data_IF_110915023559
#
_entry.id   IF_110915023559
#
_cell.length_a   1.000
_cell.length_b   1.000
_cell.length_c   1.000
_cell.angle_alpha   90.00
_cell.angle_beta   90.00
_cell.angle_gamma   90.00
#
_symmetry.space_group_name_H-M   'P 1'
#
loop_
_entity.id
_entity.type
_entity.pdbx_description
1 polymer ?
#
# COMPACT_ATOMS: atom_id res chain seq x y z
N UNK A 1 20.09 65.92 -42.97
CA UNK A 1 21.01 64.48 -42.55
C UNK A 1 21.29 63.98 -41.30
N UNK A 2 20.44 64.64 -40.40
CA UNK A 2 20.66 64.55 -38.99
C UNK A 2 19.88 63.72 -38.40
N UNK A 3 18.67 63.31 -39.00
CA UNK A 3 17.75 62.43 -37.82
C UNK A 3 17.45 61.08 -38.38
N UNK A 4 18.97 60.71 -39.34
CA UNK A 4 18.77 59.26 -39.33
C UNK A 4 20.40 58.53 -38.69
N UNK A 5 21.26 59.88 -37.72
CA UNK A 5 21.85 59.13 -36.97
C UNK A 5 21.47 59.15 -35.58
N UNK A 6 20.35 60.01 -35.13
CA UNK A 6 20.10 59.69 -34.01
C UNK A 6 19.40 58.14 -33.14
N UNK A 7 18.24 58.12 -34.26
CA UNK A 7 17.57 56.67 -34.69
C UNK A 7 18.49 55.19 -35.01
N UNK A 8 19.21 55.34 -35.39
CA UNK A 8 20.09 54.32 -34.85
C UNK A 8 21.08 54.19 -33.97
N UNK A 9 21.50 55.02 -33.18
CA UNK A 9 22.09 55.12 -32.23
C UNK A 9 21.18 54.63 -31.10
N UNK A 10 19.70 54.98 -31.15
CA UNK A 10 18.83 54.28 -30.02
C UNK A 10 18.37 52.61 -30.19
N UNK A 11 18.31 52.35 -31.32
CA UNK A 11 18.24 51.17 -31.86
C UNK A 11 19.29 50.73 -31.52
N UNK A 12 20.73 50.84 -31.73
CA UNK A 12 21.97 50.20 -31.31
C UNK A 12 22.04 49.93 -29.75
N UNK A 13 21.50 50.90 -28.95
CA UNK A 13 21.61 50.90 -27.45
C UNK A 13 20.39 50.00 -26.88
N UNK A 14 19.21 50.22 -27.78
CA UNK A 14 18.08 49.02 -27.26
C UNK A 14 18.49 47.66 -27.49
N UNK A 15 19.56 47.14 -28.85
CA UNK A 15 19.72 45.93 -28.90
C UNK A 15 20.75 45.16 -27.96
N UNK A 16 21.60 46.14 -27.10
CA UNK A 16 22.84 45.93 -26.14
C UNK A 16 22.01 45.57 -25.40
N UNK A 17 21.31 46.62 -24.19
CA UNK A 17 20.41 46.60 -23.53
C UNK A 17 19.73 45.48 -23.81
N UNK A 18 18.78 44.44 -24.60
CA UNK A 18 18.46 43.19 -24.68
C UNK A 18 18.90 42.30 -24.78
N UNK A 19 20.78 42.44 -25.32
CA UNK A 19 21.68 41.70 -25.20
C UNK A 19 21.73 40.73 -23.82
N UNK A 20 22.12 42.24 -22.80
CA UNK A 20 22.21 42.32 -21.88
C UNK A 20 21.88 41.06 -20.79
N UNK A 21 20.44 41.60 -20.93
CA UNK A 21 19.20 40.90 -20.51
C UNK A 21 19.18 39.52 -20.85
N UNK A 22 19.51 39.00 -22.14
CA UNK A 22 19.41 37.71 -22.38
C UNK A 22 20.72 36.70 -21.74
N UNK A 23 22.02 37.30 -21.81
CA UNK A 23 22.62 36.18 -21.07
C UNK A 23 22.42 35.98 -19.75
N UNK A 24 21.60 37.09 -18.99
CA UNK A 24 21.32 36.36 -17.07
C UNK A 24 20.24 35.35 -17.15
N UNK A 25 19.80 34.44 -17.64
CA UNK A 25 18.81 33.30 -18.01
C UNK A 25 19.95 31.97 -18.23
N UNK A 26 20.80 31.95 -18.34
CA UNK A 26 21.13 30.46 -17.86
C UNK A 26 21.35 29.77 -16.85
N UNK A 27 19.96 28.88 -16.88
CA UNK A 27 20.10 28.02 -15.28
C UNK A 27 21.04 27.76 -14.93
N UNK A 28 21.52 28.45 -13.96
CA UNK A 28 22.47 28.30 -12.78
C UNK A 28 22.62 26.47 -12.45
N UNK A 29 23.13 25.49 -12.80
CA UNK A 29 22.46 24.34 -12.77
C UNK A 29 23.71 24.17 -11.35
N UNK A 30 24.43 24.99 -10.80
CA UNK A 30 25.46 25.46 -9.43
C UNK A 30 25.22 26.23 -8.48
N UNK A 31 25.20 25.93 -7.28
CA UNK A 31 25.41 26.79 -6.63
C UNK A 31 26.70 27.83 -6.56
N UNK A 32 26.51 29.17 -7.06
CA UNK A 32 27.94 29.99 -7.13
C UNK A 32 28.11 30.74 -5.89
N UNK A 33 29.77 31.17 -5.83
CA UNK A 33 29.99 31.70 -4.54
C UNK A 33 29.15 33.44 -4.47
N UNK A 34 28.91 33.34 -5.37
CA UNK A 34 27.66 34.75 -5.64
C UNK A 34 26.34 34.65 -4.82
N UNK A 35 25.61 33.68 -5.43
CA UNK A 35 24.55 32.31 -4.99
C UNK A 35 24.59 32.42 -3.12
N UNK A 36 25.50 31.55 -2.98
CA UNK A 36 25.75 31.10 -1.69
C UNK A 36 26.15 32.74 -0.62
N UNK A 37 26.44 33.66 -1.07
CA UNK A 37 26.47 34.71 -0.02
C UNK A 37 25.04 35.27 -0.29
N UNK A 38 24.30 35.51 -0.72
CA UNK A 38 23.19 35.91 -0.93
C UNK A 38 21.89 34.49 -0.02
N UNK A 39 22.27 33.46 -0.35
CA UNK A 39 21.40 32.28 0.71
C UNK A 39 22.13 32.39 2.18
N UNK A 40 23.45 32.87 2.47
CA UNK A 40 23.66 33.62 3.36
C UNK A 40 22.75 34.59 4.27
N UNK A 41 22.52 35.54 3.53
CA UNK A 41 22.26 36.73 3.83
C UNK A 41 20.81 36.30 4.37
N UNK A 42 20.42 35.50 3.70
CA UNK A 42 18.75 35.07 3.97
C UNK A 42 18.27 34.54 5.50
N UNK A 43 19.47 34.22 6.15
CA UNK A 43 19.29 33.76 7.58
C UNK A 43 19.17 34.62 8.37
N UNK A 44 19.05 35.46 8.68
CA UNK A 44 19.34 37.02 9.69
C UNK A 44 19.13 36.79 11.25
N UNK A 45 19.08 35.22 11.62
CA UNK A 45 19.95 34.77 13.29
C UNK A 45 18.92 35.40 14.28
N UNK A 46 17.45 35.61 13.78
CA UNK A 46 16.47 36.82 14.63
C UNK A 46 16.59 35.84 16.22
N UNK A 47 16.64 36.20 17.36
CA UNK A 47 16.11 35.39 18.88
C UNK A 47 15.16 34.32 18.17
N UNK A 48 14.20 34.44 17.51
CA UNK A 48 13.02 33.57 17.23
C UNK A 48 13.44 32.10 16.89
N UNK A 49 14.30 32.53 15.24
CA UNK A 49 14.98 31.50 14.35
C UNK A 49 16.24 30.89 15.63
N UNK A 50 17.28 31.36 16.10
CA UNK A 50 17.99 30.76 16.99
C UNK A 50 17.09 29.69 17.99
N UNK A 51 16.12 30.14 18.87
CA UNK A 51 15.21 29.52 19.71
C UNK A 51 14.53 27.81 18.87
N UNK A 52 14.28 28.20 17.46
CA UNK A 52 13.46 27.45 16.75
C UNK A 52 14.60 26.16 16.12
N UNK A 53 15.84 26.92 15.78
CA UNK A 53 17.11 26.03 15.45
C UNK A 53 17.76 25.23 16.67
N UNK A 54 17.76 26.10 17.48
CA UNK A 54 17.94 24.80 18.98
C UNK A 54 17.14 23.37 19.50
N UNK A 55 15.81 24.31 19.27
CA UNK A 55 14.82 22.78 19.37
C UNK A 55 14.91 22.21 18.71
N UNK A 56 15.07 22.12 17.35
CA UNK A 56 14.68 21.21 16.39
C UNK A 56 16.39 20.46 16.04
N UNK A 57 17.08 20.96 16.95
CA UNK A 57 18.54 20.32 17.30
C UNK A 57 18.33 18.97 18.43
N UNK A 58 17.89 19.13 19.19
CA UNK A 58 17.39 18.05 20.25
C UNK A 58 15.71 17.04 20.37
N UNK A 59 14.79 17.87 19.06
CA UNK A 59 13.60 17.34 19.44
C UNK A 59 13.00 17.54 17.84
N UNK A 60 12.09 16.03 17.44
CA UNK A 60 12.12 15.92 15.80
C UNK A 60 10.86 16.90 15.76
N UNK A 61 10.86 17.59 14.86
CA UNK A 61 10.17 18.37 13.72
C UNK A 61 8.39 17.74 13.50
N UNK A 62 8.38 16.74 13.75
CA UNK A 62 6.06 16.46 14.15
C UNK A 62 6.12 16.67 15.53
N UNK A 63 7.35 16.91 16.60
CA UNK A 63 6.80 16.96 17.89
C UNK A 63 6.31 18.35 17.97
N UNK A 64 7.53 19.29 17.37
CA UNK A 64 7.26 20.51 17.69
C UNK A 64 6.02 21.51 16.76
N UNK A 65 5.40 21.10 15.72
CA UNK A 65 4.69 21.36 14.76
C UNK A 65 3.44 20.92 14.98
N UNK A 66 3.53 19.91 16.53
CA UNK A 66 1.93 20.25 17.11
C UNK A 66 1.44 20.93 17.82
N UNK A 67 0.48 21.48 17.22
CA UNK A 67 -0.14 22.63 17.95
C UNK A 67 -1.11 22.60 19.25
N UNK A 68 -0.35 23.07 19.97
CA UNK A 68 -1.11 22.49 21.57
C UNK A 68 -2.34 23.52 22.06
N UNK A 69 -3.01 24.49 21.46
CA UNK A 69 -3.91 24.96 21.16
C UNK A 69 -5.16 24.18 21.18
N UNK A 70 -5.01 23.35 19.66
CA UNK A 70 -5.84 21.96 18.98
C UNK A 70 -5.66 21.15 19.70
N UNK A 71 -5.24 20.90 20.77
CA UNK A 71 -5.23 19.51 21.24
C UNK A 71 -6.65 19.12 22.15
N UNK A 72 -7.24 20.01 22.71
CA UNK A 72 -8.61 20.04 23.35
C UNK A 72 -9.85 20.42 22.78
N UNK A 73 -9.68 20.03 20.99
CA UNK A 73 -10.43 20.48 20.50
C UNK A 73 -11.33 19.62 19.95
N UNK A 74 -10.83 18.52 19.90
CA UNK A 74 -11.25 17.23 19.37
C UNK A 74 -12.38 16.46 20.34
N UNK A 75 -13.58 16.44 19.48
CA UNK A 75 -14.86 15.58 20.25
C UNK A 75 -14.55 13.84 19.71
N UNK A 76 -14.62 13.89 21.45
CA UNK A 76 -14.42 12.35 21.56
C UNK A 76 -15.70 11.47 21.47
N UNK A 77 -16.80 12.34 21.82
CA UNK A 77 -18.34 11.74 21.57
C UNK A 77 -19.25 11.89 20.47
N UNK A 78 -19.14 10.18 20.40
CA UNK A 78 -19.70 9.25 19.28
C UNK A 78 -21.02 9.22 19.41
N UNK A 79 -22.16 9.61 18.38
CA UNK A 79 -23.60 8.70 18.34
C UNK A 79 -23.75 7.37 18.50
N UNK A 80 -22.65 6.32 17.53
CA UNK A 80 -22.77 4.95 17.53
C UNK A 80 -21.03 4.97 17.81
N UNK A 81 -20.97 3.91 18.52
CA UNK A 81 -19.92 2.90 19.41
C UNK A 81 -20.01 1.69 19.16
N UNK A 82 -19.18 0.87 18.03
CA UNK A 82 -18.91 -0.58 17.82
C UNK A 82 -17.85 -0.34 19.13
N UNK A 83 -18.36 -1.65 20.47
CA UNK A 83 -17.29 -1.92 21.41
C UNK A 83 -16.85 -2.72 20.65
N UNK A 84 -15.28 -2.87 20.59
CA UNK A 84 -14.17 -3.53 20.10
C UNK A 84 -13.15 -3.52 21.32
N UNK A 85 -13.16 -4.84 21.72
CA UNK A 85 -11.32 -5.00 23.03
C UNK A 85 -10.70 -5.27 22.22
N UNK A 86 -9.43 -4.88 23.03
CA UNK A 86 -7.27 -5.09 22.32
C UNK A 86 -7.36 -4.21 21.02
N UNK A 87 -6.31 -4.26 21.10
CA UNK A 87 -5.57 -3.89 19.75
C UNK A 87 -4.43 -5.02 18.77
N UNK A 88 -4.51 -5.18 17.59
CA UNK A 88 -4.20 -6.08 17.11
C UNK A 88 -2.90 -5.71 16.43
N UNK A 89 -2.03 -6.10 16.74
CA UNK A 89 0.02 -5.69 16.43
C UNK A 89 -0.18 -6.27 14.83
N UNK A 90 0.24 -5.72 13.84
CA UNK A 90 0.80 -5.94 12.58
C UNK A 90 2.17 -6.01 12.23
N UNK A 91 3.01 -5.82 13.27
CA UNK A 91 4.01 -6.30 13.45
C UNK A 91 4.99 -5.44 12.47
N UNK A 92 5.91 -6.27 11.69
CA UNK A 92 7.41 -5.59 10.56
C UNK A 92 6.09 -6.04 9.08
N UNK A 93 4.93 -5.25 9.07
CA UNK A 93 4.03 -5.90 7.84
C UNK A 93 3.35 -4.69 7.42
N UNK A 94 3.19 -4.19 6.44
CA UNK A 94 2.43 -3.61 5.38
C UNK A 94 0.62 -4.00 5.38
N UNK A 95 0.25 -4.90 6.40
CA UNK A 95 -1.08 -5.11 6.54
C UNK A 95 -2.12 -4.20 6.92
N UNK A 96 -1.67 -2.86 7.67
CA UNK A 96 -2.50 -2.12 8.29
C UNK A 96 -4.24 -2.61 7.96
N UNK A 97 -4.46 -1.87 6.76
CA UNK A 97 -5.50 -1.98 6.14
C UNK A 97 -6.37 -3.49 6.74
N UNK A 98 -5.86 -4.47 6.18
CA UNK A 98 -6.22 -5.43 6.54
C UNK A 98 -6.39 -5.94 8.05
N UNK A 99 -5.61 -5.59 9.14
CA UNK A 99 -6.17 -5.64 10.28
C UNK A 99 -6.90 -4.49 10.75
N UNK A 100 -7.33 -3.55 9.93
CA UNK A 100 -8.48 -2.45 10.36
C UNK A 100 -9.76 -3.17 9.80
N UNK A 101 -10.11 -3.63 8.50
CA UNK A 101 -11.10 -4.18 8.20
C UNK A 101 -11.25 -5.39 8.48
N UNK A 102 -10.54 -5.87 9.24
CA UNK A 102 -10.83 -7.63 9.67
C UNK A 102 -11.30 -6.90 11.57
N UNK A 103 -10.95 -6.16 11.58
CA UNK A 103 -11.11 -5.34 13.23
C UNK A 103 -12.59 -5.08 13.07
N UNK A 104 -13.13 -4.83 12.18
CA UNK A 104 -14.44 -3.92 11.91
C UNK A 104 -15.31 -5.56 11.83
N UNK A 105 -15.48 -6.09 11.10
CA UNK A 105 -15.71 -7.49 11.18
C UNK A 105 -16.22 -8.46 12.63
N UNK A 106 -14.89 -8.29 13.23
CA UNK A 106 -14.72 -8.79 14.86
C UNK A 106 -15.60 -8.28 15.36
N UNK A 107 -15.97 -7.00 15.45
CA UNK A 107 -16.64 -6.71 16.57
C UNK A 107 -18.54 -7.43 16.08
N UNK A 108 -18.54 -7.71 15.18
CA UNK A 108 -20.16 -8.20 15.28
C UNK A 108 -19.49 -10.09 15.84
N UNK A 109 -18.70 -10.29 15.41
CA UNK A 109 -18.41 -11.52 15.43
C UNK A 109 -18.46 -12.05 16.98
N UNK A 110 -17.54 -11.11 17.59
CA UNK A 110 -17.74 -11.01 19.31
C UNK A 110 -18.98 -10.74 19.97
N UNK A 111 -19.58 -10.16 19.43
CA UNK A 111 -21.13 -9.90 19.65
C UNK A 111 -22.29 -11.05 19.26
N UNK A 112 -21.68 -11.68 18.38
CA UNK A 112 -22.79 -13.11 17.99
C UNK A 112 -22.21 -14.23 18.86
N UNK A 113 -20.64 -14.46 18.95
CA UNK A 113 -20.52 -15.57 19.85
C UNK A 113 -20.15 -15.30 21.38
N UNK A 114 -20.45 -13.88 21.85
CA UNK A 114 -20.31 -13.80 23.14
C UNK A 114 -19.06 -13.32 23.77
N UNK A 115 -17.76 -13.41 23.12
CA UNK A 115 -16.78 -13.63 22.87
C UNK A 115 -15.53 -12.36 22.87
N UNK A 116 -15.56 -11.58 23.88
CA UNK A 116 -14.21 -10.53 23.96
C UNK A 116 -13.16 -10.55 23.72
N UNK A 117 -12.70 -11.50 23.54
CA UNK A 117 -11.34 -12.25 23.28
C UNK A 117 -11.41 -12.76 21.79
N UNK A 118 -12.11 -13.14 20.68
CA UNK A 118 -12.19 -13.69 19.75
C UNK A 118 -11.23 -12.66 18.63
N UNK A 119 -10.44 -13.48 17.82
CA UNK A 119 -9.72 -12.79 16.69
C UNK A 119 -10.21 -13.63 15.18
N UNK A 120 -9.90 -13.00 14.42
CA UNK A 120 -9.79 -13.18 12.98
C UNK A 120 -8.62 -13.49 12.52
N UNK A 121 -8.05 -14.73 11.63
CA UNK A 121 -6.97 -14.91 11.21
C UNK A 121 -6.39 -13.61 10.25
N UNK A 122 -5.37 -12.67 10.15
CA UNK A 122 -5.27 -12.12 9.04
C UNK A 122 -4.03 -12.51 7.89
N UNK A 123 -3.89 -13.80 8.88
CA UNK A 123 -3.16 -14.34 7.32
C UNK A 123 -3.73 -15.12 6.76
N UNK A 124 -4.93 -15.39 6.98
CA UNK A 124 -5.80 -16.01 5.85
C UNK A 124 -6.04 -15.25 4.67
N UNK A 125 -6.66 -14.31 4.85
CA UNK A 125 -6.88 -13.33 3.97
C UNK A 125 -6.24 -12.87 3.12
N UNK A 126 -4.28 -12.41 4.03
CA UNK A 126 -3.45 -12.14 3.40
C UNK A 126 -2.71 -12.80 2.02
N UNK A 127 -3.26 -14.46 2.75
CA UNK A 127 -2.55 -15.50 1.38
C UNK A 127 -3.56 -15.07 0.16
N UNK A 128 -4.78 -15.37 0.36
CA UNK A 128 -5.44 -14.68 -0.93
C UNK A 128 -5.28 -13.39 -1.34
N UNK A 129 -4.94 -12.33 -1.20
CA UNK A 129 -4.27 -10.77 -0.92
C UNK A 129 -3.06 -11.15 -2.09
N UNK A 130 -2.15 -11.78 -1.65
CA UNK A 130 -1.04 -12.25 -2.46
C UNK A 130 -1.15 -12.79 -3.71
N UNK A 131 -2.11 -13.58 -3.80
CA UNK A 131 -2.37 -14.53 -4.74
C UNK A 131 -3.22 -13.86 -5.40
N UNK A 132 -4.20 -13.45 -5.45
CA UNK A 132 -5.03 -12.39 -6.63
C UNK A 132 -4.08 -11.33 -7.17
N UNK A 133 -3.13 -10.00 -6.29
CA UNK A 133 -2.40 -9.47 -6.59
C UNK A 133 -1.42 -10.26 -7.82
N UNK A 134 -0.77 -11.49 -7.62
CA UNK A 134 0.18 -12.38 -8.54
C UNK A 134 -0.82 -12.23 -9.84
N UNK A 135 -2.49 -12.70 -9.32
CA UNK A 135 -2.83 -13.08 -10.53
C UNK A 135 -2.92 -11.63 -11.92
N UNK A 136 -3.20 -10.86 -10.46
CA UNK A 136 -3.68 -9.48 -11.51
C UNK A 136 -2.53 -8.75 -12.43
N UNK A 137 -1.29 -8.83 -12.13
CA UNK A 137 0.02 -8.49 -12.40
C UNK A 137 0.57 -9.37 -13.39
N UNK A 138 0.16 -10.86 -13.29
CA UNK A 138 0.28 -12.01 -14.74
C UNK A 138 -0.70 -11.71 -15.63
N UNK A 139 -1.83 -11.33 -15.25
CA UNK A 139 -2.76 -11.12 -16.87
C UNK A 139 -2.41 -9.73 -17.08
N UNK A 140 -2.42 -8.69 -16.31
CA UNK A 140 -1.91 -7.61 -17.11
C UNK A 140 -0.53 -7.45 -17.98
N UNK A 141 0.59 -8.46 -17.33
CA UNK A 141 1.38 -8.74 -19.03
C UNK A 141 0.87 -9.18 -19.48
N UNK A 142 -0.20 -10.36 -19.67
CA UNK A 142 -0.56 -10.37 -20.94
C UNK A 142 -1.56 -9.80 -21.83
N UNK A 143 -2.31 -8.93 -21.14
CA UNK A 143 -3.37 -7.92 -21.90
C UNK A 143 -2.14 -6.91 -22.51
N UNK A 144 -1.05 -6.29 -21.76
CA UNK A 144 0.23 -5.58 -22.17
C UNK A 144 1.11 -6.31 -23.31
N UNK A 145 1.04 -7.87 -23.98
CA UNK A 145 1.91 -8.34 -24.26
C UNK A 145 2.40 -7.74 -25.64
N UNK A 146 1.50 -6.95 -26.41
CA UNK A 146 1.88 -6.49 -27.88
C UNK A 146 2.12 -5.14 -27.69
N UNK A 147 2.16 -4.44 -26.32
CA UNK A 147 3.22 -3.08 -26.02
C UNK A 147 4.70 -3.33 -25.71
N UNK A 148 5.39 -2.02 -26.67
CA UNK A 148 6.73 -2.33 -26.07
C UNK A 148 6.84 -2.26 -24.95
N UNK A 149 8.21 -2.92 -24.35
CA UNK A 149 8.84 -3.63 -22.85
C UNK A 149 8.99 -2.02 -22.81
N UNK A 150 9.19 -1.13 -22.76
CA UNK A 150 9.40 0.72 -22.56
C UNK A 150 8.25 1.03 -22.44
N UNK A 151 7.09 1.15 -22.56
CA UNK A 151 5.54 1.25 -22.78
C UNK A 151 5.36 1.67 -21.26
N UNK A 152 4.44 2.91 -20.79
CA UNK A 152 4.43 3.63 -19.47
C UNK A 152 3.63 2.06 -18.81
N UNK A 153 2.47 1.73 -19.27
CA UNK A 153 1.46 0.49 -18.59
C UNK A 153 2.80 -0.53 -18.15
N UNK A 154 3.82 -0.80 -19.08
CA UNK A 154 4.54 -2.13 -19.12
C UNK A 154 5.25 -1.99 -17.97
N UNK A 155 6.41 -0.68 -17.61
CA UNK A 155 7.18 -0.75 -16.98
C UNK A 155 6.59 -0.31 -15.65
N UNK A 156 5.33 0.45 -15.79
CA UNK A 156 4.86 -0.09 -14.33
C UNK A 156 4.26 -1.37 -13.93
N UNK A 157 3.87 -2.16 -14.29
CA UNK A 157 3.50 -3.29 -14.04
C UNK A 157 4.71 -4.09 -13.30
N UNK A 158 6.17 -3.98 -14.31
CA UNK A 158 7.56 -4.74 -14.17
C UNK A 158 7.88 -3.89 -12.41
N UNK A 159 7.65 -2.36 -12.67
CA UNK A 159 8.10 -1.85 -10.98
C UNK A 159 6.95 -2.16 -10.19
N UNK A 160 5.94 -2.37 -10.06
CA UNK A 160 5.05 -2.72 -8.91
C UNK A 160 4.02 -4.19 -9.35
N UNK A 161 4.72 -5.36 -9.19
CA UNK A 161 4.38 -6.58 -9.76
C UNK A 161 3.30 -7.15 -7.97
N UNK A 162 3.97 -6.47 -7.20
CA UNK A 162 3.12 -6.92 -5.80
C UNK A 162 3.40 -6.25 -4.35
N UNK A 163 2.34 -5.41 -4.21
CA UNK A 163 2.24 -4.93 -2.77
C UNK A 163 1.49 -5.41 -1.52
N UNK A 164 2.10 -5.14 -0.04
CA UNK A 164 0.92 -5.60 1.09
C UNK A 164 0.27 -4.43 1.67
N UNK A 165 0.45 -3.69 0.82
CA UNK A 165 -0.59 -2.46 1.27
C UNK A 165 -1.78 -2.88 0.66
N UNK A 166 -2.78 -2.22 1.20
CA UNK A 166 -4.54 -2.68 0.35
C UNK A 166 -5.14 -1.68 1.24
N UNK A 167 -6.93 -1.97 0.46
CA UNK A 167 -8.28 -0.70 1.45
C UNK A 167 -9.07 -1.35 1.64
N UNK A 168 -10.31 -1.10 2.28
CA UNK A 168 -11.00 -1.50 3.24
C UNK A 168 -12.16 -2.45 2.27
N UNK A 169 -12.11 -1.71 0.83
CA UNK A 169 -12.89 -2.69 -0.13
C UNK A 169 -11.97 -4.15 -0.76
N UNK A 170 -11.02 -4.05 -0.44
CA UNK A 170 -9.87 -5.16 -0.84
C UNK A 170 -10.46 -5.99 0.62
N UNK A 171 -10.29 -5.62 1.65
CA UNK A 171 -11.10 -6.41 2.93
C UNK A 171 -12.04 -7.45 2.55
N UNK A 172 -12.99 -5.80 2.33
CA UNK A 172 -14.74 -6.82 1.91
C UNK A 172 -14.42 -8.47 1.02
N UNK A 173 -14.12 -7.69 -0.79
CA UNK A 173 -14.02 -8.32 -1.27
C UNK A 173 -13.90 -9.79 -1.08
N UNK A 174 -12.15 -9.80 -0.27
CA UNK A 174 -11.19 -10.98 -0.10
C UNK A 174 -12.12 -11.84 0.80
N UNK A 175 -13.24 -10.99 2.00
CA UNK A 175 -14.23 -12.17 2.61
C UNK A 175 -15.19 -12.60 2.20
N UNK A 176 -15.85 -11.84 1.57
CA UNK A 176 -16.96 -11.89 0.39
C UNK A 176 -16.59 -13.31 -0.32
N UNK A 177 -15.23 -13.38 -1.17
CA UNK A 177 -14.95 -14.19 -1.81
C UNK A 177 -14.29 -15.48 -1.38
N UNK A 178 -13.40 -15.12 -0.27
CA UNK A 178 -12.81 -16.28 0.71
C UNK A 178 -13.37 -16.86 1.91
N UNK A 179 -13.90 -16.16 2.55
CA UNK A 179 -14.44 -16.39 3.43
C UNK A 179 -13.48 -15.71 4.70
N UNK A 180 -13.96 -15.70 6.15
CA UNK A 180 -12.85 -15.69 7.04
C UNK A 180 -12.37 -16.76 8.12
N UNK A 181 -11.76 -16.74 8.49
CA UNK A 181 -11.58 -18.22 10.23
C UNK A 181 -10.82 -17.20 11.11
N UNK A 182 -11.41 -18.26 11.98
CA UNK A 182 -10.69 -18.00 13.77
C UNK A 182 -9.09 -18.07 13.56
N UNK A 183 -8.56 -17.10 14.26
CA UNK A 183 -7.11 -16.86 14.71
C UNK A 183 -6.43 -18.15 14.42
N UNK A 184 -6.53 -18.71 15.27
CA UNK A 184 -6.27 -20.28 15.90
C UNK A 184 -6.35 -21.32 15.18
N UNK A 185 -7.03 -21.35 13.66
CA UNK A 185 -7.60 -22.03 12.65
C UNK A 185 -6.28 -21.92 11.65
N UNK A 186 -5.76 -21.01 11.20
CA UNK A 186 -4.57 -20.33 11.00
C UNK A 186 -3.73 -19.28 11.58
N UNK A 187 -3.26 -19.74 11.94
CA UNK A 187 -2.43 -18.73 13.06
C UNK A 187 -1.00 -17.89 12.50
N UNK A 188 -1.18 -16.72 13.10
CA UNK A 188 0.53 -15.91 12.05
C UNK A 188 1.98 -16.43 12.42
N UNK A 189 2.48 -16.38 11.01
CA UNK A 189 3.77 -17.51 11.68
C UNK A 189 4.90 -15.84 11.07
N UNK A 190 6.01 -16.28 11.82
CA UNK A 190 7.20 -15.41 11.40
C UNK A 190 7.27 -14.80 9.98
N UNK A 191 7.09 -15.05 8.76
CA UNK A 191 7.01 -14.66 7.75
C UNK A 191 5.97 -13.58 7.67
N UNK A 192 4.16 -14.17 7.94
CA UNK A 192 3.41 -12.77 8.14
C UNK A 192 4.11 -11.96 8.92
N UNK A 193 4.42 -11.95 10.26
CA UNK A 193 5.11 -10.71 11.03
C UNK A 193 6.15 -9.54 10.13
N UNK A 194 6.67 -10.59 9.11
CA UNK A 194 7.62 -9.36 8.46
C UNK A 194 7.92 -10.07 7.37
N UNK A 195 6.70 -9.22 6.41
CA UNK A 195 6.62 -9.43 4.92
C UNK A 195 7.65 -9.11 3.77
N UNK A 196 8.52 -8.28 3.87
CA UNK A 196 9.04 -7.43 3.19
C UNK A 196 10.27 -8.26 2.56
N UNK A 197 10.68 -9.28 3.01
CA UNK A 197 11.73 -10.31 2.25
C UNK A 197 11.17 -11.19 1.27
N UNK A 198 10.29 -11.76 2.25
CA UNK A 198 9.02 -12.53 1.28
C UNK A 198 8.53 -11.93 0.00
N UNK A 199 7.82 -10.77 -0.04
CA UNK A 199 7.08 -9.48 -0.52
C UNK A 199 8.39 -9.45 -2.03
N UNK A 200 9.67 -9.91 -1.30
CA UNK A 200 10.54 -8.95 -2.33
C UNK A 200 11.14 -10.06 -3.25
N UNK A 201 11.04 -11.64 -2.85
CA UNK A 201 11.23 -12.70 -3.03
C UNK A 201 10.18 -13.07 -4.08
N UNK A 202 8.83 -13.08 -4.06
CA UNK A 202 8.14 -13.17 -4.53
C UNK A 202 7.61 -11.89 -6.03
N UNK A 203 7.80 -11.24 -5.56
CA UNK A 203 8.16 -9.55 -6.77
C UNK A 203 9.59 -10.11 -7.87
N UNK A 204 9.90 -10.96 -7.64
CA UNK A 204 11.19 -11.15 -8.24
C UNK A 204 10.45 -12.51 -9.02
N UNK A 205 10.06 -13.31 -8.29
CA UNK A 205 9.56 -14.49 -9.20
C UNK A 205 8.30 -14.39 -10.10
N UNK A 206 7.48 -13.29 -9.55
CA UNK A 206 6.74 -12.32 -10.64
C UNK A 206 7.19 -11.77 -11.77
N UNK A 207 8.31 -11.42 -11.52
CA UNK A 207 9.22 -10.58 -13.24
C UNK A 207 9.15 -11.42 -13.80
N UNK A 208 10.24 -12.55 -13.47
CA UNK A 208 10.80 -13.51 -14.34
C UNK A 208 9.72 -14.40 -14.98
N UNK A 209 8.39 -14.64 -14.55
CA UNK A 209 7.42 -14.60 -14.69
C UNK A 209 6.63 -14.09 -15.93
N UNK A 210 6.82 -12.83 -15.94
CA UNK A 210 6.39 -11.85 -16.48
C UNK A 210 7.01 -11.52 -18.24
N UNK A 211 8.31 -12.22 -17.92
CA UNK A 211 9.68 -11.73 -18.95
C UNK A 211 8.91 -13.10 -19.47
N UNK A 212 8.86 -14.25 -19.19
CA UNK A 212 8.48 -15.54 -19.98
C UNK A 212 7.53 -15.87 -20.54
N UNK A 213 6.14 -14.86 -19.62
CA UNK A 213 4.87 -14.85 -20.48
C UNK A 213 5.38 -13.97 -21.70
N UNK A 214 6.17 -12.48 -21.75
CA UNK A 214 5.87 -11.62 -23.15
C UNK A 214 7.01 -12.83 -24.12
N UNK A 215 8.08 -13.30 -23.85
CA UNK A 215 8.79 -14.24 -24.65
C UNK A 215 8.35 -15.12 -25.81
N UNK A 216 7.51 -15.88 -24.82
CA UNK A 216 6.08 -16.78 -24.81
C UNK A 216 5.49 -16.66 -26.21
N UNK A 217 4.78 -15.01 -25.89
CA UNK A 217 3.94 -14.50 -26.63
C UNK A 217 4.64 -14.18 -28.47
N UNK A 218 6.01 -13.26 -27.78
CA UNK A 218 6.98 -13.15 -28.86
C UNK A 218 6.92 -14.16 -29.74
N UNK A 219 6.96 -15.74 -29.05
CA UNK A 219 7.77 -16.92 -30.00
C UNK A 219 6.41 -17.78 -30.39
N UNK A 220 4.98 -16.95 -30.61
CA UNK A 220 3.46 -17.00 -31.25
C UNK A 220 2.95 -17.51 -30.33
N UNK A 221 3.14 -17.70 -29.24
CA UNK A 221 2.11 -18.72 -28.23
C UNK A 221 0.84 -17.91 -28.30
N UNK A 222 0.10 -18.74 -28.44
CA UNK A 222 -1.35 -18.14 -28.64
C UNK A 222 -1.94 -17.66 -27.08
N UNK A 223 -3.00 -17.04 -26.99
CA UNK A 223 -3.77 -16.59 -25.69
C UNK A 223 -4.19 -17.29 -24.67
N UNK A 224 -4.83 -18.64 -25.39
CA UNK A 224 -5.19 -19.40 -24.58
C UNK A 224 -4.30 -20.15 -23.94
N UNK A 225 -2.59 -20.69 -24.65
CA UNK A 225 -1.74 -21.48 -24.28
C UNK A 225 -0.81 -20.34 -23.30
N UNK A 226 -0.62 -18.95 -23.45
CA UNK A 226 -0.30 -18.21 -21.91
C UNK A 226 -0.91 -18.21 -21.17
N UNK A 227 -2.46 -17.78 -21.10
CA UNK A 227 -3.45 -18.53 -19.86
C UNK A 227 -3.21 -19.84 -18.97
N UNK A 228 -3.30 -20.85 -19.46
CA UNK A 228 -2.46 -21.75 -19.68
C UNK A 228 -1.16 -21.78 -18.47
N UNK A 229 -0.52 -21.46 -19.03
CA UNK A 229 0.99 -20.99 -18.26
C UNK A 229 0.85 -19.84 -17.31
N UNK A 230 -0.06 -19.27 -17.48
CA UNK A 230 -0.42 -18.17 -16.18
C UNK A 230 -0.70 -19.02 -14.90
N UNK A 231 -1.70 -19.73 -15.24
CA UNK A 231 -2.27 -20.68 -13.83
C UNK A 231 -1.09 -21.49 -13.51
N UNK A 232 -0.49 -22.56 -14.01
CA UNK A 232 0.87 -23.41 -14.15
C UNK A 232 1.78 -21.77 -12.86
N UNK A 233 2.39 -20.70 -13.68
CA UNK A 233 2.80 -20.05 -12.71
C UNK A 233 2.58 -19.38 -11.77
N UNK A 234 1.07 -19.48 -11.40
CA UNK A 234 0.21 -19.35 -10.15
C UNK A 234 -0.09 -20.42 -9.60
N UNK A 235 0.50 -21.59 -10.16
CA UNK A 235 0.55 -22.72 -8.88
C UNK A 235 2.17 -22.97 -8.25
N UNK A 236 2.81 -22.17 -8.88
CA UNK A 236 4.26 -21.69 -8.24
C UNK A 236 4.24 -20.64 -6.93
N UNK A 237 3.14 -19.80 -7.18
CA UNK A 237 3.21 -18.70 -6.42
C UNK A 237 2.26 -19.23 -5.15
N UNK A 238 1.31 -19.81 -5.53
CA UNK A 238 0.81 -21.05 -4.39
C UNK A 238 1.31 -21.51 -3.57
N UNK A 239 2.40 -22.28 -3.79
CA UNK A 239 3.32 -23.08 -3.08
C UNK A 239 4.37 -22.34 -2.59
N UNK A 240 4.72 -21.12 -3.11
CA UNK A 240 5.60 -20.13 -2.29
C UNK A 240 4.94 -19.37 -0.96
N UNK A 241 3.44 -19.17 -1.48
CA UNK A 241 2.98 -18.80 -0.55
C UNK A 241 2.37 -19.60 0.87
N UNK A 242 2.09 -21.41 0.44
CA UNK A 242 1.83 -22.22 1.11
C UNK A 242 2.94 -22.10 2.77
N UNK A 243 4.34 -22.14 1.72
CA UNK A 243 5.77 -22.10 2.53
C UNK A 243 5.92 -21.23 3.74
N UNK A 244 5.23 -19.62 3.17
CA UNK A 244 5.43 -18.93 4.31
C UNK A 244 4.46 -18.90 5.09
N UNK A 245 3.17 -18.28 4.74
CA UNK A 245 1.99 -18.57 5.55
C UNK A 245 1.05 -19.86 6.22
N UNK A 246 1.58 -20.96 5.60
CA UNK A 246 0.47 -21.99 5.90
C UNK A 246 -0.54 -22.44 4.48
N UNK A 247 -0.84 -23.79 5.30
CA UNK A 247 -2.46 -23.80 4.22
C UNK A 247 -3.45 -23.20 4.53
N UNK A 248 -4.16 -22.74 3.55
CA UNK A 248 -5.44 -22.05 3.83
C UNK A 248 -6.58 -23.25 4.06
N UNK A 249 -7.68 -23.00 5.31
CA UNK A 249 -8.36 -24.33 5.24
C UNK A 249 -9.66 -24.28 4.42
N UNK A 250 -9.85 -25.33 3.80
CA UNK A 250 -11.29 -25.47 3.19
C UNK A 250 -12.43 -25.50 3.82
N UNK A 251 -11.76 -26.21 4.73
CA UNK A 251 -12.81 -26.54 6.01
C UNK A 251 -12.75 -26.45 7.15
N UNK A 252 -12.77 -26.79 8.19
CA UNK A 252 -12.06 -26.60 9.53
C UNK A 252 -13.46 -26.67 10.99
N UNK A 253 -13.09 -27.39 11.87
CA UNK A 253 -13.69 -27.94 13.31
C UNK A 253 -13.43 -27.00 14.12
N UNK A 254 -14.66 -26.24 14.70
CA UNK A 254 -14.14 -24.98 15.39
C UNK A 254 -15.32 -24.39 16.82
N UNK A 255 -14.91 -24.79 17.96
CA UNK A 255 -15.57 -24.55 18.97
C UNK A 255 -15.41 -22.85 19.46
N UNK A 256 -16.43 -22.51 19.48
CA UNK A 256 -16.64 -21.09 20.43
C UNK A 256 -15.85 -21.11 21.74
N UNK A 257 -15.23 -20.67 22.54
CA UNK A 257 -14.32 -20.75 23.68
C UNK A 257 -15.00 -21.36 24.89
N UNK A 258 -14.13 -22.81 25.42
CA UNK A 258 -14.51 -22.83 26.66
C UNK A 258 -15.40 -22.51 27.82
N UNK A 259 -15.28 -21.31 27.95
CA UNK A 259 -15.79 -19.98 28.80
C UNK A 259 -17.51 -20.55 28.14
N UNK A 260 -17.90 -20.63 26.96
CA UNK A 260 -18.98 -20.32 27.11
C UNK A 260 -19.58 -22.38 26.52
N UNK A 261 -20.32 -22.15 27.62
CA UNK A 261 -21.01 -23.40 28.03
C UNK A 261 -22.43 -24.52 27.29
N UNK A 262 -22.54 -23.91 26.15
CA UNK A 262 -23.21 -23.77 24.97
C UNK A 262 -22.71 -24.08 23.91
N UNK A 263 -21.52 -24.29 23.53
CA UNK A 263 -20.71 -24.20 21.97
C UNK A 263 -20.85 -25.41 21.82
N UNK A 264 -21.31 -26.44 20.58
CA UNK A 264 -21.03 -27.54 20.03
C UNK A 264 -19.54 -27.13 19.47
N UNK A 265 -18.90 -28.21 19.45
CA UNK A 265 -17.45 -28.43 18.00
C UNK A 265 -19.01 -28.56 16.91
N UNK A 266 -18.34 -27.50 16.02
CA UNK A 266 -18.89 -27.46 14.55
C UNK A 266 -18.09 -27.24 13.30
N UNK A 267 -18.18 -28.02 12.31
CA UNK A 267 -17.24 -27.95 10.97
C UNK A 267 -17.91 -26.99 10.40
N UNK A 268 -16.81 -25.86 10.00
CA UNK A 268 -17.18 -24.82 9.02
C UNK A 268 -16.45 -24.80 7.55
N UNK A 269 -17.20 -24.07 6.64
CA UNK A 269 -16.18 -23.36 5.42
C UNK A 269 -16.22 -21.95 5.98
N UNK A 270 -14.94 -21.54 5.60
CA UNK A 270 -14.52 -20.48 6.04
C UNK A 270 -15.69 -18.89 5.26
N UNK A 271 -16.67 -19.56 4.14
CA UNK A 271 -17.38 -18.74 3.94
C UNK A 271 -18.81 -18.74 4.62
N UNK A 272 -18.52 -19.55 5.40
CA UNK A 272 -20.11 -20.45 6.15
C UNK A 272 -19.68 -19.99 7.88
N UNK A 273 -18.78 -19.85 7.65
CA UNK A 273 -18.07 -18.83 9.19
C UNK A 273 -18.38 -17.11 9.33
N UNK A 274 -17.85 -17.09 8.20
CA UNK A 274 -18.03 -15.35 7.58
C UNK A 274 -19.32 -14.99 7.87
N UNK A 275 -20.50 -15.82 7.03
CA UNK A 275 -21.81 -15.09 6.31
C UNK A 275 -22.71 -15.22 8.08
N UNK A 276 -21.89 -16.18 9.00
CA UNK A 276 -23.03 -16.99 9.99
C UNK A 276 -22.24 -15.41 11.24
N UNK A 277 -21.35 -15.40 11.13
CA UNK A 277 -20.49 -14.57 12.46
C UNK A 277 -20.44 -12.80 11.88
N UNK A 278 -20.15 -12.46 10.78
CA UNK A 278 -19.19 -11.40 10.65
C UNK A 278 -20.58 -10.59 9.51
N UNK A 279 -21.45 -11.17 9.30
CA UNK A 279 -22.59 -9.69 8.18
C UNK A 279 -23.99 -10.57 8.84
N UNK A 280 -24.74 -9.60 9.09
CA UNK A 280 -26.36 -9.79 9.04
C UNK A 280 -27.18 -10.17 7.75
N UNK A 281 -27.87 -10.83 7.70
CA UNK A 281 -28.49 -11.29 6.13
C UNK A 281 -28.91 -10.46 5.22
N UNK A 282 -28.91 -10.51 3.96
CA UNK A 282 -28.89 -9.71 3.10
C UNK A 282 -27.91 -8.01 3.18
N UNK A 283 -27.11 -8.74 4.01
CA UNK A 283 -26.21 -7.34 3.72
C UNK A 283 -24.82 -7.27 3.16
N UNK A 284 -24.64 -6.05 2.53
CA UNK A 284 -23.37 -6.34 1.71
C UNK A 284 -22.19 -5.43 2.20
N UNK A 285 -20.84 -5.43 2.07
CA UNK A 285 -20.05 -5.20 2.84
C UNK A 285 -19.59 -3.71 1.77
N UNK A 286 -19.83 -3.71 0.72
CA UNK A 286 -19.43 -2.71 -0.80
C UNK A 286 -20.33 -1.60 -0.96
#
# INVERSE_FOLDING_TARGET
>A
MNNLRGQNMKKTILCVLAASVCTALSAQTNITPEVLKQLEGSYTGTPAEKAVRNAISHVGIQQMAVNSENVGLKDKKFNVEVKNTGISNQKNSGRCWLFTGLNVLRGRAMKKLGNKNFFLSQVHLFFYDQLEKSNLFLQGIIDTRKQPIDSEMVRWLFRNPLSDGGTYTGVAALAMKYGVVPAEVMPETYVSNSTSEFCGHLKRKLREFGITLREKSEAGMSEKELQALKVEQLGTVYRMLVMAYGVPPTEFTWKPSADSAEGEEKTYTPQEFFKTYCIDEGEDLV
#
